data_IF_080459372900
#
_entry.id   IF_080459372900
#
_cell.length_a   1.000
_cell.length_b   1.000
_cell.length_c   1.000
_cell.angle_alpha   90.00
_cell.angle_beta   90.00
_cell.angle_gamma   90.00
#
_symmetry.space_group_name_H-M   'P 1'
#
loop_
_entity.id
_entity.type
_entity.pdbx_description
1 polymer ?
#
# COMPACT_ATOMS: atom_id res chain seq x y z
N UNK A 1 11.36 -15.86 24.03
CA UNK A 1 10.77 -14.47 23.46
C UNK A 1 11.43 -14.55 21.92
N UNK A 2 10.40 -14.94 20.91
CA UNK A 2 10.89 -15.19 19.57
C UNK A 2 11.52 -13.99 19.05
N UNK A 3 12.42 -14.32 17.66
CA UNK A 3 13.10 -13.55 17.50
C UNK A 3 12.56 -13.13 15.98
N UNK A 4 12.99 -12.30 15.30
CA UNK A 4 11.90 -11.74 14.30
C UNK A 4 12.37 -13.17 12.99
N UNK A 5 13.57 -13.55 13.13
CA UNK A 5 13.58 -14.45 12.15
C UNK A 5 12.91 -15.84 12.52
N UNK A 6 12.92 -16.01 13.92
CA UNK A 6 11.76 -17.19 14.53
C UNK A 6 10.48 -17.13 14.40
N UNK A 7 9.83 -15.81 14.13
CA UNK A 7 8.72 -15.11 14.15
C UNK A 7 8.24 -15.58 12.28
N UNK A 8 9.02 -15.39 11.58
CA UNK A 8 8.64 -15.21 9.98
C UNK A 8 9.11 -17.06 9.49
N UNK A 9 9.51 -17.76 9.91
CA UNK A 9 9.77 -19.45 10.20
C UNK A 9 8.81 -20.01 10.79
N UNK A 10 7.60 -19.46 11.54
CA UNK A 10 6.65 -20.07 12.42
C UNK A 10 5.82 -21.06 11.78
N UNK A 11 5.58 -21.96 12.18
CA UNK A 11 4.43 -22.90 11.22
C UNK A 11 3.14 -22.58 11.80
N UNK A 12 2.51 -22.34 13.01
CA UNK A 12 1.34 -21.54 13.07
C UNK A 12 1.18 -20.44 12.17
N UNK A 13 2.02 -19.29 12.03
CA UNK A 13 1.57 -18.15 11.26
C UNK A 13 1.82 -18.48 9.78
N UNK A 14 2.30 -19.58 9.30
CA UNK A 14 2.23 -20.24 7.93
C UNK A 14 1.24 -20.64 7.65
N UNK A 15 0.35 -21.41 8.89
CA UNK A 15 -0.54 -22.60 8.20
C UNK A 15 -1.82 -21.07 7.96
N UNK A 16 -1.60 -20.27 8.50
CA UNK A 16 -2.72 -19.15 8.55
C UNK A 16 -2.77 -18.04 7.44
N UNK A 17 -1.57 -17.92 6.90
CA UNK A 17 -1.61 -16.97 6.03
C UNK A 17 -1.17 -15.34 6.36
N UNK A 18 -0.53 -15.86 7.52
CA UNK A 18 -0.24 -14.29 8.29
C UNK A 18 0.97 -14.02 7.44
N UNK A 19 1.86 -14.53 6.53
CA UNK A 19 2.98 -13.85 5.57
C UNK A 19 2.09 -13.91 4.01
N UNK A 20 2.01 -12.34 3.82
CA UNK A 20 1.63 -12.50 2.28
C UNK A 20 2.59 -11.71 1.66
N UNK A 21 2.21 -12.01 0.16
CA UNK A 21 3.22 -10.81 -0.98
C UNK A 21 2.57 -10.44 -1.56
N UNK A 22 3.29 -8.59 -1.95
CA UNK A 22 2.51 -7.59 -2.81
C UNK A 22 3.82 -6.97 -3.37
N UNK A 23 3.20 -6.16 -4.50
CA UNK A 23 3.93 -6.11 -5.30
C UNK A 23 3.70 -4.19 -4.35
N UNK A 24 5.07 -3.88 -3.66
CA UNK A 24 5.38 -2.37 -3.37
C UNK A 24 5.63 -1.44 -4.44
N UNK A 25 5.39 -0.59 -4.70
CA UNK A 25 5.14 0.47 -5.76
C UNK A 25 6.29 1.32 -5.98
N UNK A 26 7.07 1.59 -4.57
CA UNK A 26 7.76 2.50 -4.20
C UNK A 26 9.37 1.90 -4.93
N UNK A 27 9.58 0.67 -5.23
CA UNK A 27 10.42 -0.31 -5.19
C UNK A 27 10.46 -1.09 -6.91
N UNK A 28 9.12 -1.35 -7.01
CA UNK A 28 8.76 -2.07 -8.10
C UNK A 28 8.76 -3.07 -8.16
N UNK A 29 8.63 -3.77 -6.74
CA UNK A 29 8.96 -5.46 -6.72
C UNK A 29 8.30 -6.09 -5.66
N UNK A 30 8.29 -7.65 -6.16
CA UNK A 30 6.78 -8.20 -4.92
C UNK A 30 7.88 -8.22 -3.59
N UNK A 31 7.24 -7.62 -2.11
CA UNK A 31 7.66 -7.91 -1.00
C UNK A 31 6.65 -8.98 -0.56
N UNK A 32 7.50 -9.71 0.65
CA UNK A 32 6.39 -10.40 2.04
C UNK A 32 6.38 -9.48 3.00
N UNK A 33 5.61 -9.59 3.26
CA UNK A 33 5.44 -8.85 5.05
C UNK A 33 4.11 -9.61 5.85
N UNK A 34 3.72 -9.14 7.03
CA UNK A 34 2.99 -9.93 7.60
C UNK A 34 1.42 -9.44 6.98
N UNK A 35 0.70 -10.20 6.76
CA UNK A 35 -0.78 -9.71 6.38
C UNK A 35 -1.84 -9.26 7.52
N UNK A 36 -3.04 -8.91 6.94
CA UNK A 36 -3.99 -8.67 7.79
C UNK A 36 -4.56 -9.07 8.70
N UNK A 37 -4.48 -8.60 10.10
CA UNK A 37 -5.09 -9.40 11.48
C UNK A 37 -6.20 -8.55 11.94
N UNK A 38 -7.12 -9.06 12.31
CA UNK A 38 -7.10 -10.32 12.69
C UNK A 38 -8.45 -10.36 11.47
N UNK A 39 -8.31 -11.82 11.39
CA UNK A 39 -9.21 -12.47 10.16
C UNK A 39 -10.53 -12.56 10.03
N UNK A 40 -11.24 -11.69 9.56
CA UNK A 40 -12.57 -11.33 9.55
C UNK A 40 -12.96 -12.28 8.79
N UNK A 41 -14.16 -13.10 9.26
CA UNK A 41 -15.14 -13.80 8.48
C UNK A 41 -16.00 -13.80 7.85
N UNK A 42 -16.95 -12.15 8.07
CA UNK A 42 -18.06 -11.61 6.83
C UNK A 42 -17.25 -11.02 5.99
N UNK A 43 -16.29 -10.14 6.76
CA UNK A 43 -15.57 -9.15 5.62
C UNK A 43 -14.13 -9.15 6.10
N UNK A 44 -13.42 -10.15 5.36
CA UNK A 44 -11.98 -10.17 5.53
C UNK A 44 -11.52 -8.74 4.61
N UNK A 45 -10.31 -8.53 5.31
CA UNK A 45 -9.40 -7.60 4.68
C UNK A 45 -8.61 -7.88 3.75
N UNK A 46 -9.01 -6.99 2.23
CA UNK A 46 -7.87 -7.11 1.26
C UNK A 46 -6.70 -5.98 1.34
N UNK A 47 -5.68 -7.24 1.35
CA UNK A 47 -4.10 -6.35 0.24
C UNK A 47 -4.45 -5.74 -1.33
N UNK A 48 -4.81 -4.48 -1.74
CA UNK A 48 -5.66 -4.65 -2.86
C UNK A 48 -4.20 -3.40 -3.37
N UNK A 49 -3.69 -3.36 -2.84
CA UNK A 49 -2.81 -2.00 -3.30
C UNK A 49 -1.31 -1.97 -2.75
N UNK A 50 0.44 -2.39 -2.71
CA UNK A 50 1.12 -1.77 -2.06
C UNK A 50 1.48 -0.32 -1.58
N UNK A 51 2.46 0.45 -0.82
CA UNK A 51 2.83 1.01 -0.49
C UNK A 51 3.46 2.30 -2.23
N UNK A 52 2.52 3.27 -2.39
CA UNK A 52 1.97 4.43 -3.59
C UNK A 52 3.48 4.69 -3.38
N UNK A 53 4.30 5.18 -4.67
CA UNK A 53 5.08 6.17 -4.68
C UNK A 53 4.83 7.38 -4.50
N UNK A 54 6.23 8.02 -4.73
CA UNK A 54 5.69 9.61 -4.42
C UNK A 54 5.32 10.42 -5.26
N UNK A 55 3.74 11.25 -4.57
CA UNK A 55 3.48 11.76 -6.17
C UNK A 55 2.42 10.73 -6.49
N UNK A 56 2.34 10.02 -6.32
CA UNK A 56 1.57 8.47 -7.71
C UNK A 56 0.01 9.07 -7.62
N UNK A 57 -0.52 9.24 -6.54
CA UNK A 57 -2.28 9.69 -6.67
C UNK A 57 -2.32 11.20 -6.56
N UNK A 58 -1.26 11.85 -6.77
CA UNK A 58 -1.61 13.70 -6.96
C UNK A 58 -2.87 14.38 -7.62
N UNK A 59 -2.53 13.62 -9.06
CA UNK A 59 -3.02 14.08 -10.29
C UNK A 59 -4.69 13.51 -9.95
N UNK A 60 -4.74 12.42 -9.61
CA UNK A 60 -5.96 11.56 -9.61
C UNK A 60 -6.95 12.77 -8.23
N UNK A 61 -6.64 12.61 -7.25
CA UNK A 61 -7.49 13.05 -6.26
C UNK A 61 -7.13 14.60 -6.41
N UNK A 62 -6.52 15.15 -7.35
CA UNK A 62 -6.62 17.03 -7.43
C UNK A 62 -8.28 16.99 -8.39
N UNK A 63 -7.80 15.69 -9.53
CA UNK A 63 -8.70 16.27 -10.12
C UNK A 63 -10.47 15.44 -9.83
N UNK A 64 -10.47 14.30 -9.14
CA UNK A 64 -11.74 13.75 -8.88
C UNK A 64 -11.94 13.95 -7.27
N UNK A 65 -11.20 14.22 -6.35
CA UNK A 65 -11.68 14.32 -5.09
C UNK A 65 -12.04 16.31 -5.26
N UNK A 66 -10.88 16.84 -5.60
CA UNK A 66 -11.48 18.23 -5.24
C UNK A 66 -11.63 19.05 -6.42
N UNK A 67 -11.97 18.50 -8.05
CA UNK A 67 -12.48 18.75 -8.84
C UNK A 67 -11.81 19.69 -9.74
N UNK A 68 -10.20 19.89 -9.39
CA UNK A 68 -9.54 20.55 -10.07
C UNK A 68 -9.46 20.31 -11.73
N UNK A 69 -9.53 21.28 -12.67
CA UNK A 69 -8.94 21.18 -13.80
C UNK A 69 -7.56 20.95 -14.71
N UNK A 70 -7.14 20.76 -15.26
CA UNK A 70 -6.57 20.39 -16.04
C UNK A 70 -4.87 21.34 -15.77
N UNK A 71 -5.87 22.94 -16.23
CA UNK A 71 -5.32 24.31 -15.65
C UNK A 71 -5.15 24.88 -14.76
N UNK A 72 -5.77 24.33 -13.52
CA UNK A 72 -5.12 24.66 -12.61
C UNK A 72 -3.82 23.81 -11.94
N UNK A 73 -4.02 22.35 -12.47
CA UNK A 73 -3.21 20.87 -11.73
C UNK A 73 -1.66 22.12 -12.35
N UNK A 74 -1.72 22.23 -13.94
CA UNK A 74 -0.22 22.75 -14.31
C UNK A 74 0.36 24.45 -13.76
N UNK A 75 -0.70 25.34 -13.45
CA UNK A 75 -0.50 25.93 -12.39
C UNK A 75 0.19 25.82 -11.31
N UNK A 76 -0.46 24.88 -10.48
CA UNK A 76 0.34 24.26 -8.99
C UNK A 76 1.93 23.74 -9.48
N UNK A 77 1.54 22.99 -10.58
CA UNK A 77 2.98 22.50 -10.91
C UNK A 77 4.30 23.49 -11.61
N UNK A 78 4.05 24.29 -12.10
CA UNK A 78 4.67 25.76 -12.27
C UNK A 78 5.38 26.43 -11.23
N UNK A 79 4.45 26.19 -10.31
CA UNK A 79 4.77 27.15 -9.25
C UNK A 79 5.34 26.46 -7.82
N UNK A 80 5.49 25.14 -8.45
CA UNK A 80 6.52 23.51 -7.64
C UNK A 80 5.43 23.55 -6.34
N UNK A 81 4.36 24.02 -6.16
CA UNK A 81 3.48 23.44 -5.12
C UNK A 81 3.17 21.48 -4.53
N UNK A 82 3.29 21.26 -5.88
CA UNK A 82 2.94 19.61 -6.24
C UNK A 82 3.61 19.25 -7.38
#
# INVERSE_FOLDING_TARGET
VNTAKSAYENEHFRSRGDWVKYVDQTCGSEIEAFGIAPKMSETPGQIWRGAPSMGQDTDNILKTILGYDEAKIAELRGKKLI
#
